data_IF_471882862975
#
_entry.id   IF_471882862975
#
_cell.length_a   1.000
_cell.length_b   1.000
_cell.length_c   1.000
_cell.angle_alpha   90.00
_cell.angle_beta   90.00
_cell.angle_gamma   90.00
#
_symmetry.space_group_name_H-M   'P 1'
#
loop_
_entity.id
_entity.type
_entity.pdbx_description
1 polymer ?
#
# COMPACT_ATOMS: atom_id res chain seq x y z
N UNK A 1 20.28 94.40 -21.76
CA UNK A 1 21.77 95.05 -21.72
C UNK A 1 22.01 93.83 -21.28
N UNK A 2 23.70 93.11 -21.55
CA UNK A 2 24.18 91.97 -21.29
C UNK A 2 23.88 90.64 -21.20
N UNK A 3 24.59 89.64 -20.96
CA UNK A 3 25.81 88.64 -21.62
C UNK A 3 25.82 87.48 -21.27
N UNK A 4 26.02 86.26 -21.95
CA UNK A 4 27.07 85.48 -21.89
C UNK A 4 26.45 84.40 -20.92
N UNK A 5 26.42 82.78 -21.14
CA UNK A 5 26.96 81.39 -21.05
C UNK A 5 27.63 80.98 -19.73
N UNK A 6 27.19 80.01 -19.16
CA UNK A 6 28.13 78.67 -19.36
C UNK A 6 27.30 77.17 -19.60
N UNK A 7 28.14 76.54 -19.47
CA UNK A 7 27.43 74.80 -19.93
C UNK A 7 27.96 74.14 -18.86
N UNK A 8 27.18 73.01 -18.36
CA UNK A 8 28.00 72.16 -17.82
C UNK A 8 27.41 70.82 -18.46
N UNK A 9 27.74 69.95 -18.52
CA UNK A 9 27.24 68.66 -19.20
C UNK A 9 27.76 67.29 -17.61
N UNK A 10 26.73 66.91 -16.98
CA UNK A 10 27.00 66.14 -15.99
C UNK A 10 26.62 65.00 -16.79
N UNK A 11 28.41 63.89 -16.83
CA UNK A 11 28.05 62.59 -17.00
C UNK A 11 27.47 61.93 -16.33
N UNK A 12 26.09 60.85 -16.64
CA UNK A 12 25.24 60.46 -15.88
C UNK A 12 25.83 58.71 -16.37
N UNK A 13 26.52 57.77 -15.30
CA UNK A 13 26.78 56.88 -15.77
C UNK A 13 25.74 55.48 -15.35
N UNK A 14 25.19 55.15 -16.12
CA UNK A 14 24.05 54.83 -15.84
C UNK A 14 24.96 52.53 -15.46
N UNK A 15 24.19 52.10 -14.38
CA UNK A 15 24.92 50.98 -14.36
C UNK A 15 23.44 50.02 -14.86
N UNK A 16 23.76 48.61 -15.03
CA UNK A 16 22.69 47.87 -15.78
C UNK A 16 22.02 46.78 -14.53
N UNK A 17 20.82 47.54 -14.58
CA UNK A 17 19.53 46.78 -13.32
C UNK A 17 19.79 44.97 -14.15
N UNK A 18 20.46 44.22 -13.33
CA UNK A 18 20.29 42.66 -14.03
C UNK A 18 18.79 42.63 -13.87
N UNK A 19 18.00 42.77 -14.83
CA UNK A 19 16.49 42.05 -14.63
C UNK A 19 16.22 39.98 -14.69
N UNK A 20 16.25 40.61 -13.68
CA UNK A 20 15.60 38.55 -12.80
C UNK A 20 14.22 38.42 -13.31
N UNK A 21 14.53 37.70 -14.71
CA UNK A 21 12.99 37.54 -15.06
C UNK A 21 12.81 35.90 -14.18
N UNK A 22 11.99 36.42 -13.27
CA UNK A 22 11.23 35.61 -12.60
C UNK A 22 10.03 34.63 -14.14
N UNK A 23 10.51 33.63 -13.92
CA UNK A 23 9.24 32.60 -14.98
C UNK A 23 8.57 32.43 -13.67
N UNK A 24 7.31 32.83 -13.89
CA UNK A 24 6.25 32.05 -13.50
C UNK A 24 6.01 30.37 -14.38
N UNK A 25 5.86 29.82 -13.30
CA UNK A 25 5.76 28.54 -13.77
C UNK A 25 4.10 28.31 -14.21
N UNK A 26 3.75 28.28 -15.25
CA UNK A 26 2.35 27.85 -15.57
C UNK A 26 1.77 27.02 -15.47
N UNK A 27 0.64 26.51 -15.02
CA UNK A 27 0.49 25.12 -14.40
C UNK A 27 -0.03 24.56 -15.20
N UNK A 28 0.24 23.15 -15.11
CA UNK A 28 0.11 21.87 -16.01
C UNK A 28 -1.55 21.93 -15.63
N UNK A 29 -2.38 22.37 -16.32
CA UNK A 29 -4.13 21.92 -16.78
C UNK A 29 -4.00 20.83 -17.61
N UNK A 30 -5.11 19.63 -16.77
CA UNK A 30 -5.94 18.83 -17.52
C UNK A 30 -7.20 19.39 -18.25
N UNK A 31 -6.89 19.62 -19.12
CA UNK A 31 -8.33 20.03 -20.07
C UNK A 31 -9.24 19.58 -21.04
N UNK A 32 -8.56 18.18 -21.13
CA UNK A 32 -9.75 17.24 -21.87
C UNK A 32 -9.59 15.71 -21.49
N UNK A 33 -10.27 14.86 -21.17
CA UNK A 33 -9.67 13.08 -20.94
C UNK A 33 -10.76 12.61 -22.75
N UNK A 34 -9.80 12.12 -23.32
CA UNK A 34 -10.49 11.07 -24.44
C UNK A 34 -9.79 9.80 -24.37
N UNK A 35 -10.61 8.74 -24.69
CA UNK A 35 -10.30 7.46 -24.66
C UNK A 35 -11.26 6.44 -26.17
N UNK A 36 -10.34 5.82 -26.44
CA UNK A 36 -10.82 4.95 -27.34
C UNK A 36 -9.49 3.61 -27.24
N UNK A 37 -9.82 3.01 -28.89
CA UNK A 37 -8.77 1.69 -29.12
C UNK A 37 -8.15 2.85 -30.17
N UNK A 38 -6.80 2.11 -29.79
CA UNK A 38 -5.57 2.24 -31.40
C UNK A 38 -5.50 1.25 -31.95
N UNK A 39 -5.04 1.60 -33.14
CA UNK A 39 -5.09 1.36 -34.44
C UNK A 39 -4.13 -0.87 -34.07
N UNK A 40 -2.89 -0.71 -32.84
CA UNK A 40 -2.93 -1.97 -32.23
C UNK A 40 -3.55 -2.96 -31.23
N UNK A 41 -4.62 -2.02 -31.09
CA UNK A 41 -5.58 -3.15 -30.14
C UNK A 41 -5.49 -2.69 -28.61
N UNK A 42 -4.43 -1.73 -28.96
CA UNK A 42 -4.67 -1.16 -26.91
C UNK A 42 -6.12 -0.16 -26.76
N UNK A 43 -6.24 -0.26 -25.72
CA UNK A 43 -7.09 0.99 -25.26
C UNK A 43 -6.36 1.94 -25.25
N UNK A 44 -6.63 2.98 -25.48
CA UNK A 44 -5.85 4.17 -24.78
C UNK A 44 -6.85 5.25 -24.02
N UNK A 45 -6.32 5.98 -23.17
CA UNK A 45 -6.61 7.05 -21.84
C UNK A 45 -5.75 8.15 -22.66
N UNK A 46 -6.23 9.38 -22.90
CA UNK A 46 -5.61 10.78 -23.67
C UNK A 46 -5.61 11.68 -22.52
N UNK A 47 -5.27 12.20 -21.48
CA UNK A 47 -5.23 13.43 -21.03
C UNK A 47 -4.70 14.37 -21.83
N UNK A 48 -5.14 15.48 -22.04
CA UNK A 48 -4.94 16.49 -22.60
C UNK A 48 -5.24 17.66 -22.46
N UNK A 49 -3.42 18.67 -22.30
CA UNK A 49 -3.63 19.55 -21.41
C UNK A 49 -2.63 20.75 -22.13
N UNK A 50 -2.24 21.03 -20.89
CA UNK A 50 -0.13 21.96 -21.37
C UNK A 50 0.38 21.65 -20.07
N UNK A 51 1.94 21.84 -20.46
CA UNK A 51 2.93 21.78 -19.44
C UNK A 51 2.81 20.93 -18.62
N UNK A 52 3.22 19.59 -19.28
CA UNK A 52 2.89 18.16 -18.54
C UNK A 52 4.39 17.58 -17.95
N UNK A 53 4.74 18.16 -16.97
CA UNK A 53 6.37 17.80 -16.85
C UNK A 53 6.64 17.17 -15.58
N UNK A 54 7.40 16.41 -16.09
CA UNK A 54 8.05 14.97 -14.06
C UNK A 54 6.58 14.55 -13.85
N UNK A 55 5.36 14.21 -15.07
CA UNK A 55 4.34 13.00 -14.88
C UNK A 55 4.68 12.19 -14.35
N UNK A 56 4.36 11.37 -13.40
CA UNK A 56 4.48 10.12 -12.72
C UNK A 56 3.23 8.91 -12.91
N UNK A 57 3.72 7.98 -12.82
CA UNK A 57 2.30 6.65 -13.01
C UNK A 57 2.91 5.77 -12.05
N UNK A 58 2.01 5.00 -11.21
CA UNK A 58 1.92 3.55 -10.69
C UNK A 58 1.08 2.81 -11.51
N UNK A 59 0.82 1.23 -11.03
CA UNK A 59 -0.24 0.99 -10.67
C UNK A 59 -0.83 0.51 -9.73
N UNK A 60 -1.99 -0.16 -9.40
CA UNK A 60 -2.57 -1.00 -7.79
C UNK A 60 -3.37 -2.00 -8.37
N UNK A 61 -3.03 -2.99 -7.83
CA UNK A 61 -3.98 -4.49 -8.36
C UNK A 61 -5.46 -4.65 -7.59
N UNK A 62 -5.45 -4.24 -6.21
CA UNK A 62 -6.93 -4.25 -5.42
C UNK A 62 -7.49 -3.23 -4.81
N UNK A 63 -7.85 -2.26 -5.27
CA UNK A 63 -8.79 -3.06 -6.39
C UNK A 63 -7.32 -2.33 -8.01
N UNK A 64 -7.78 -2.44 -8.87
CA UNK A 64 -6.75 -2.97 -10.15
C UNK A 64 -7.12 -1.16 -10.83
N UNK A 65 -6.03 -0.41 -10.57
CA UNK A 65 -5.88 1.26 -11.29
C UNK A 65 -4.71 1.36 -11.51
N UNK A 66 -4.46 2.61 -12.52
CA UNK A 66 -3.90 2.94 -12.69
C UNK A 66 -4.05 4.56 -12.06
N UNK A 67 -2.78 5.21 -11.58
CA UNK A 67 -2.88 6.30 -10.93
C UNK A 67 -1.71 6.83 -12.00
N UNK A 68 -1.74 8.59 -12.18
CA UNK A 68 -1.01 8.94 -12.80
C UNK A 68 -0.97 10.66 -12.09
N UNK A 69 0.18 11.25 -11.58
CA UNK A 69 -0.05 12.06 -10.89
C UNK A 69 1.39 13.21 -11.72
N UNK A 70 0.51 14.38 -11.68
CA UNK A 70 0.91 15.58 -12.47
C UNK A 70 1.03 16.65 -11.69
N UNK A 71 2.68 16.71 -11.69
CA UNK A 71 2.81 17.95 -10.38
C UNK A 71 2.55 19.42 -10.64
N UNK A 72 2.63 20.02 -10.01
CA UNK A 72 1.80 21.88 -10.35
C UNK A 72 0.59 21.90 -11.51
N UNK A 73 -0.21 21.02 -11.84
CA UNK A 73 -1.18 20.88 -12.40
C UNK A 73 -2.58 21.18 -11.86
N UNK A 74 -3.62 21.66 -12.71
CA UNK A 74 -4.99 21.95 -12.19
C UNK A 74 -5.76 20.96 -12.86
N UNK A 75 -6.88 21.01 -12.95
CA UNK A 75 -8.07 20.30 -13.56
C UNK A 75 -9.34 21.50 -14.25
N UNK A 76 -8.80 21.50 -15.37
CA UNK A 76 -10.09 22.17 -15.80
C UNK A 76 -11.29 21.81 -16.59
N UNK A 77 -11.29 20.27 -16.02
CA UNK A 77 -12.46 19.50 -16.63
C UNK A 77 -13.99 19.77 -15.77
N UNK A 78 -14.66 19.73 -16.92
CA UNK A 78 -15.79 20.14 -15.97
C UNK A 78 -16.71 18.91 -14.92
N UNK A 79 -16.26 18.06 -15.17
CA UNK A 79 -16.54 16.74 -14.14
C UNK A 79 -15.08 15.73 -13.71
N UNK A 80 -15.35 15.68 -12.77
CA UNK A 80 -13.79 15.18 -12.21
C UNK A 80 -14.32 13.25 -12.18
N UNK A 81 -14.92 13.36 -13.01
CA UNK A 81 -15.34 12.01 -13.70
C UNK A 81 -15.77 12.23 -14.54
N UNK A 82 -15.26 10.51 -15.46
CA UNK A 82 -15.46 10.75 -16.72
C UNK A 82 -16.02 8.87 -16.79
N UNK A 83 -17.01 8.88 -17.16
CA UNK A 83 -17.59 7.48 -17.53
C UNK A 83 -16.98 6.77 -18.79
N UNK A 84 -16.76 5.53 -18.62
CA UNK A 84 -16.17 4.72 -19.72
C UNK A 84 -16.66 4.18 -20.03
N UNK A 85 -16.91 2.47 -19.66
CA UNK A 85 -18.19 1.56 -19.46
C UNK A 85 -17.18 0.69 -20.29
N UNK A 86 -15.84 0.36 -20.46
CA UNK A 86 -15.32 -0.43 -21.46
C UNK A 86 -15.00 -1.89 -20.45
N UNK A 87 -14.66 -2.79 -21.38
CA UNK A 87 -14.12 -4.16 -20.81
C UNK A 87 -13.06 -3.65 -19.96
N UNK A 88 -12.10 -3.18 -20.15
CA UNK A 88 -10.78 -3.26 -19.19
C UNK A 88 -10.78 -1.44 -18.38
N UNK A 89 -11.25 -0.81 -18.64
CA UNK A 89 -11.04 0.39 -18.03
C UNK A 89 -12.97 0.80 -17.93
N UNK A 90 -12.78 0.73 -16.40
CA UNK A 90 -14.43 1.65 -16.12
C UNK A 90 -14.38 3.52 -16.16
N UNK A 91 -13.86 3.46 -15.60
CA UNK A 91 -14.02 5.08 -15.33
C UNK A 91 -12.24 5.43 -15.61
N UNK A 92 -12.44 6.79 -15.19
CA UNK A 92 -11.13 7.92 -15.04
C UNK A 92 -11.58 9.17 -14.20
N UNK A 93 -11.10 9.42 -12.87
CA UNK A 93 -11.55 9.83 -11.73
C UNK A 93 -10.17 11.26 -11.65
N UNK A 94 -10.47 12.51 -11.95
CA UNK A 94 -9.04 13.70 -11.33
C UNK A 94 -9.41 14.30 -10.64
N UNK A 95 -8.32 14.27 -9.35
CA UNK A 95 -8.58 15.03 -8.31
C UNK A 95 -7.80 16.04 -8.65
N UNK A 96 -7.83 16.97 -7.90
CA UNK A 96 -6.97 18.32 -7.72
C UNK A 96 -6.50 18.41 -6.23
N UNK A 97 -5.63 18.55 -6.30
CA UNK A 97 -5.19 18.69 -4.49
C UNK A 97 -3.51 20.10 -4.87
N UNK A 98 -3.39 20.42 -4.16
CA UNK A 98 -2.52 21.34 -3.38
C UNK A 98 -1.29 21.62 -4.73
N UNK A 99 -0.48 20.45 -4.72
CA UNK A 99 0.71 20.10 -5.44
C UNK A 99 0.92 19.75 -6.39
N UNK A 100 -0.30 18.99 -6.77
CA UNK A 100 -0.98 18.21 -8.26
C UNK A 100 -1.74 17.97 -8.51
N UNK A 101 -2.25 17.26 -9.75
CA UNK A 101 -3.60 16.75 -10.22
C UNK A 101 -3.52 14.93 -10.04
N UNK A 102 -4.03 14.52 -9.77
CA UNK A 102 -4.27 13.04 -9.76
C UNK A 102 -5.26 12.56 -10.56
N UNK A 103 -4.38 11.84 -11.31
CA UNK A 103 -5.78 10.96 -12.77
C UNK A 103 -6.03 9.44 -12.47
N UNK A 104 -6.52 9.00 -11.86
CA UNK A 104 -6.98 7.43 -11.18
C UNK A 104 -7.97 6.70 -12.87
N UNK A 105 -7.45 5.72 -13.23
CA UNK A 105 -7.90 4.75 -13.72
C UNK A 105 -8.60 3.96 -13.58
N UNK A 106 -9.82 3.63 -12.92
CA UNK A 106 -10.20 2.11 -12.47
C UNK A 106 -10.48 1.40 -13.57
N UNK A 107 -9.97 0.11 -13.52
CA UNK A 107 -9.92 -0.98 -13.96
C UNK A 107 -10.75 -2.15 -13.44
N UNK A 108 -11.22 -3.21 -14.62
CA UNK A 108 -11.67 -4.36 -13.92
C UNK A 108 -10.82 -5.33 -13.94
N UNK A 109 -9.47 -5.24 -14.73
CA UNK A 109 -8.57 -6.42 -14.26
C UNK A 109 -7.25 -5.48 -14.23
N UNK A 110 -5.98 -6.08 -13.42
CA UNK A 110 -4.80 -5.13 -13.64
C UNK A 110 -3.90 -6.35 -15.02
N UNK A 111 -3.44 -4.86 -15.95
CA UNK A 111 -3.04 -4.78 -17.43
C UNK A 111 -2.08 -4.20 -17.05
N UNK A 112 -0.96 -4.61 -17.83
CA UNK A 112 0.34 -3.42 -18.23
C UNK A 112 -0.03 -3.00 -18.81
N UNK A 113 0.68 -1.47 -18.92
CA UNK A 113 0.41 -0.09 -19.82
C UNK A 113 1.67 0.73 -20.19
N UNK A 114 1.60 1.04 -20.96
CA UNK A 114 2.68 2.17 -21.67
C UNK A 114 2.03 3.56 -21.12
N UNK A 115 2.79 5.22 -20.52
CA UNK A 115 2.51 5.63 -20.46
C UNK A 115 3.66 6.41 -21.66
N UNK A 116 2.98 7.38 -22.93
CA UNK A 116 3.57 8.46 -23.31
C UNK A 116 3.24 9.73 -23.13
N UNK A 117 4.46 10.38 -22.83
CA UNK A 117 4.29 11.62 -22.28
C UNK A 117 4.75 12.68 -22.83
N UNK A 118 4.19 13.69 -23.26
CA UNK A 118 4.75 15.04 -24.28
C UNK A 118 4.23 16.03 -23.76
N UNK A 119 4.64 17.33 -23.66
CA UNK A 119 4.46 18.70 -23.19
C UNK A 119 2.79 19.27 -22.88
N UNK A 120 1.91 18.77 -23.92
CA UNK A 120 0.29 19.27 -24.25
C UNK A 120 -0.23 17.55 -23.87
N UNK A 121 0.15 16.35 -24.11
CA UNK A 121 -0.70 15.06 -24.07
C UNK A 121 -0.15 14.06 -23.19
N UNK A 122 -0.69 13.68 -22.17
CA UNK A 122 -0.36 12.72 -21.79
C UNK A 122 -1.56 10.91 -22.24
N UNK A 123 -0.61 10.29 -22.83
CA UNK A 123 -1.46 9.13 -22.73
C UNK A 123 -1.20 7.46 -22.43
N UNK A 124 -1.73 7.05 -21.82
CA UNK A 124 -1.91 5.80 -20.96
C UNK A 124 -2.36 4.87 -22.25
N UNK A 125 -1.35 3.87 -22.42
CA UNK A 125 -2.19 2.24 -23.35
C UNK A 125 -2.05 1.48 -22.74
N UNK A 126 -3.24 0.62 -22.97
CA UNK A 126 -3.59 -0.25 -21.74
C UNK A 126 -3.33 -1.28 -23.01
N UNK A 127 -2.99 -2.51 -23.10
CA UNK A 127 -2.87 -3.94 -23.61
C UNK A 127 -3.14 -5.18 -22.81
N UNK A 128 -4.27 -5.81 -23.34
CA UNK A 128 -4.28 -6.84 -22.60
C UNK A 128 -3.64 -8.09 -23.74
N UNK A 129 -2.55 -8.92 -23.18
CA UNK A 129 -2.09 -9.62 -23.90
C UNK A 129 -3.17 -10.65 -24.28
N UNK A 130 -4.16 -10.95 -23.63
CA UNK A 130 -5.07 -12.48 -24.07
C UNK A 130 -5.92 -12.05 -24.92
N UNK A 131 -6.54 -10.66 -25.53
CA UNK A 131 -7.19 -10.13 -26.20
C UNK A 131 -6.75 -9.37 -27.70
N UNK A 132 -5.62 -10.08 -28.23
CA UNK A 132 -4.99 -10.26 -29.26
C UNK A 132 -5.13 -11.59 -29.32
N UNK A 133 -6.39 -11.85 -30.06
CA UNK A 133 -6.58 -13.00 -31.44
C UNK A 133 -8.06 -13.14 -32.02
N UNK A 134 -7.94 -12.47 -32.57
CA UNK A 134 -9.80 -12.99 -33.46
C UNK A 134 -9.30 -12.15 -34.71
N UNK A 135 -8.27 -12.23 -35.79
CA UNK A 135 -8.29 -11.83 -37.04
C UNK A 135 -7.70 -13.49 -37.73
N UNK A 136 -8.46 -13.94 -38.98
CA UNK A 136 -8.24 -15.31 -39.45
C UNK A 136 -7.11 -15.52 -39.65
N UNK A 137 -6.98 -17.19 -39.86
CA UNK A 137 -5.64 -17.99 -40.63
C UNK A 137 -5.99 -17.64 -41.63
N UNK A 138 -4.47 -16.76 -42.26
CA UNK A 138 -3.75 -16.61 -43.60
C UNK A 138 -2.36 -17.23 -44.26
N UNK A 139 -1.71 -18.41 -43.80
CA UNK A 139 -0.54 -18.89 -43.84
C UNK A 139 0.40 -18.21 -44.22
N UNK A 140 1.68 -17.40 -44.00
CA UNK A 140 2.33 -16.40 -44.79
C UNK A 140 3.70 -17.42 -44.91
N UNK A 141 4.08 -17.67 -46.51
CA UNK A 141 5.54 -18.08 -46.74
C UNK A 141 6.32 -17.50 -45.62
N UNK A 142 7.63 -18.44 -45.20
CA UNK A 142 8.69 -17.52 -44.39
C UNK A 142 9.58 -16.76 -45.16
N UNK A 143 9.50 -15.40 -44.80
CA UNK A 143 11.17 -15.41 -45.01
C UNK A 143 11.85 -15.34 -44.40
N UNK A 144 13.59 -15.61 -44.65
CA UNK A 144 14.19 -15.65 -43.77
C UNK A 144 14.93 -14.53 -42.97
N UNK A 145 14.45 -14.47 -41.28
CA UNK A 145 14.55 -13.49 -40.59
C UNK A 145 15.99 -13.94 -40.30
N UNK A 146 16.73 -12.81 -40.63
CA UNK A 146 18.17 -12.47 -40.09
C UNK A 146 18.42 -12.76 -38.28
N UNK A 147 19.73 -13.80 -37.91
CA UNK A 147 19.84 -14.06 -36.47
C UNK A 147 19.33 -13.31 -35.77
N UNK A 148 18.48 -13.04 -34.88
CA UNK A 148 18.08 -12.49 -33.72
C UNK A 148 19.55 -12.15 -32.39
N UNK A 149 19.71 -11.12 -32.34
CA UNK A 149 20.92 -10.83 -31.30
C UNK A 149 21.00 -11.34 -30.05
N UNK A 150 22.08 -11.94 -29.30
CA UNK A 150 22.21 -12.82 -28.62
C UNK A 150 21.05 -12.14 -27.54
N UNK A 151 20.52 -13.05 -26.50
CA UNK A 151 19.76 -12.54 -25.30
C UNK A 151 20.52 -11.08 -24.09
N UNK A 152 20.73 -10.08 -23.93
CA UNK A 152 21.29 -9.45 -23.67
C UNK A 152 20.55 -9.28 -21.79
N UNK A 153 21.21 -9.77 -20.86
CA UNK A 153 20.89 -10.02 -19.61
C UNK A 153 20.69 -8.60 -18.80
N UNK A 154 19.59 -8.86 -18.25
CA UNK A 154 19.13 -8.33 -17.38
C UNK A 154 20.09 -8.01 -16.16
N UNK A 155 20.49 -6.62 -15.66
CA UNK A 155 21.87 -6.85 -14.20
C UNK A 155 20.72 -6.17 -13.16
N UNK A 156 21.11 -6.09 -11.85
CA UNK A 156 20.61 -5.44 -10.88
C UNK A 156 20.90 -5.30 -9.87
N UNK A 157 21.24 -3.78 -9.35
CA UNK A 157 21.89 -2.81 -8.55
C UNK A 157 20.81 -2.39 -7.54
N UNK A 158 21.62 -2.14 -6.06
CA UNK A 158 21.13 -1.42 -5.28
C UNK A 158 21.58 -0.60 -4.28
N UNK A 159 21.11 0.56 -4.33
CA UNK A 159 21.24 1.87 -3.37
C UNK A 159 20.81 2.12 -2.26
N UNK A 160 20.92 2.90 -1.62
CA UNK A 160 20.43 3.53 -0.25
C UNK A 160 20.25 5.05 -0.62
N UNK A 161 18.87 5.41 -0.85
CA UNK A 161 18.86 6.78 -0.63
C UNK A 161 18.72 7.81 0.53
N UNK A 162 17.57 8.83 0.33
CA UNK A 162 17.58 9.95 1.58
C UNK A 162 16.63 9.39 2.80
N UNK A 163 16.79 9.20 3.75
CA UNK A 163 15.89 9.10 4.79
C UNK A 163 16.00 7.74 5.02
N UNK A 164 16.78 6.56 4.40
CA UNK A 164 16.84 5.21 4.18
C UNK A 164 15.67 4.42 3.46
N UNK A 165 15.67 5.13 2.24
CA UNK A 165 15.25 4.94 1.26
C UNK A 165 16.18 3.75 0.82
N UNK A 166 15.27 2.80 0.33
CA UNK A 166 15.87 1.93 -0.41
C UNK A 166 15.83 1.42 -1.92
N UNK A 167 16.59 1.81 -3.07
CA UNK A 167 16.30 1.56 -4.61
C UNK A 167 17.22 0.17 -4.75
N UNK A 168 15.93 -0.28 -6.01
CA UNK A 168 16.85 -1.44 -6.29
C UNK A 168 16.62 -1.25 -8.22
N UNK A 169 17.76 -0.94 -8.67
CA UNK A 169 18.02 -0.84 -10.02
C UNK A 169 17.80 -2.12 -10.77
N UNK A 170 17.11 -1.89 -11.54
CA UNK A 170 16.98 -3.20 -12.89
C UNK A 170 17.37 -2.62 -14.09
N UNK A 171 18.49 -2.63 -14.75
CA UNK A 171 19.29 -2.56 -16.12
C UNK A 171 17.98 -3.19 -16.93
N UNK A 172 17.27 -3.06 -17.43
CA UNK A 172 16.48 -3.80 -18.45
C UNK A 172 16.86 -4.80 -19.94
N UNK A 173 17.02 -5.61 -20.29
CA UNK A 173 17.82 -5.79 -21.77
C UNK A 173 17.62 -4.97 -23.06
N UNK A 174 15.56 -5.20 -23.07
CA UNK A 174 15.26 -4.48 -24.24
C UNK A 174 14.13 -3.48 -23.90
N UNK A 175 14.06 -2.12 -24.48
CA UNK A 175 12.77 -1.49 -24.09
C UNK A 175 11.34 -2.26 -24.13
N UNK A 176 11.18 -3.24 -24.60
CA UNK A 176 9.83 -4.08 -24.75
C UNK A 176 9.75 -5.12 -23.64
N UNK A 177 10.94 -5.33 -22.83
CA UNK A 177 10.56 -5.75 -21.46
C UNK A 177 10.44 -5.20 -20.22
N UNK A 178 10.14 -6.37 -19.51
CA UNK A 178 8.33 -5.50 -18.43
C UNK A 178 8.68 -6.58 -17.24
N UNK A 179 8.87 -6.01 -16.34
CA UNK A 179 8.65 -5.91 -14.85
C UNK A 179 7.32 -5.85 -13.84
N UNK A 180 7.03 -6.92 -13.51
CA UNK A 180 6.14 -7.26 -13.09
C UNK A 180 6.44 -7.53 -11.28
N UNK A 181 5.95 -6.34 -10.74
CA UNK A 181 5.95 -6.63 -9.21
C UNK A 181 4.82 -6.86 -8.25
N UNK A 182 5.48 -7.79 -7.43
CA UNK A 182 4.11 -8.74 -6.55
C UNK A 182 4.31 -8.20 -4.53
N UNK A 183 3.79 -8.14 -3.76
CA UNK A 183 3.76 -8.17 -2.69
C UNK A 183 3.09 -9.60 -2.04
N UNK A 184 4.37 -10.57 -1.34
CA UNK A 184 3.92 -12.05 -0.98
C UNK A 184 4.28 -11.86 0.16
N UNK A 185 3.58 -11.73 1.08
CA UNK A 185 4.12 -11.42 2.81
C UNK A 185 4.68 -10.52 2.93
N UNK A 186 5.66 -10.98 3.69
CA UNK A 186 7.28 -9.76 4.20
C UNK A 186 7.99 -10.03 2.66
N UNK A 187 7.94 -10.39 1.75
CA UNK A 187 8.33 -10.25 0.36
C UNK A 187 8.01 -9.86 -0.92
N UNK A 188 9.06 -9.12 -2.05
CA UNK A 188 8.51 -8.41 -3.04
C UNK A 188 9.04 -9.60 -3.89
N UNK A 189 8.14 -10.02 -4.98
CA UNK A 189 8.32 -10.56 -6.29
C UNK A 189 8.53 -9.76 -7.37
N UNK A 190 9.68 -9.56 -7.79
CA UNK A 190 9.97 -8.70 -9.46
C UNK A 190 9.97 -9.72 -10.67
N UNK A 191 8.88 -10.42 -10.99
CA UNK A 191 9.28 -10.65 -12.07
C UNK A 191 9.38 -10.05 -13.66
N UNK A 192 10.67 -10.71 -14.06
CA UNK A 192 10.96 -10.24 -15.32
C UNK A 192 10.81 -11.19 -16.78
N UNK A 193 9.88 -10.18 -17.72
CA UNK A 193 9.31 -10.57 -19.19
C UNK A 193 10.26 -10.35 -19.99
N UNK A 194 10.14 -10.78 -21.38
CA UNK A 194 11.11 -10.45 -22.02
C UNK A 194 12.54 -10.36 -22.19
N UNK A 195 13.27 -10.85 -20.99
CA UNK A 195 14.76 -11.42 -20.99
C UNK A 195 14.87 -12.13 -19.84
N UNK A 196 16.54 -11.95 -19.33
CA UNK A 196 16.52 -12.74 -18.11
C UNK A 196 17.39 -12.09 -17.67
N UNK A 197 17.77 -12.48 -16.17
CA UNK A 197 18.71 -12.13 -15.02
C UNK A 197 19.64 -12.67 -15.38
N UNK A 198 20.99 -12.22 -15.25
CA UNK A 198 22.08 -13.05 -15.50
C UNK A 198 22.35 -13.87 -14.41
N UNK A 199 23.71 -14.30 -13.59
CA UNK A 199 23.76 -15.75 -13.27
C UNK A 199 23.38 -15.31 -11.26
N UNK A 200 22.58 -16.48 -10.85
CA UNK A 200 21.90 -16.34 -9.70
C UNK A 200 22.57 -15.79 -8.49
N UNK A 201 21.90 -14.52 -8.03
CA UNK A 201 23.63 -14.07 -7.02
C UNK A 201 22.55 -13.63 -5.71
N UNK A 202 22.73 -13.43 -4.65
CA UNK A 202 21.93 -12.71 -3.55
C UNK A 202 22.83 -11.69 -2.81
N UNK A 203 22.42 -10.53 -3.17
CA UNK A 203 23.06 -9.01 -2.40
C UNK A 203 22.53 -8.80 -0.87
N UNK A 204 23.17 -8.68 -0.18
CA UNK A 204 22.91 -8.51 1.13
C UNK A 204 23.17 -6.99 1.67
N UNK A 205 21.99 -6.34 1.62
CA UNK A 205 22.13 -4.88 1.70
C UNK A 205 21.61 -4.52 3.49
N UNK A 206 21.54 -5.20 4.17
CA UNK A 206 20.89 -5.02 5.45
C UNK A 206 21.63 -3.47 6.08
N UNK A 207 23.39 -3.65 5.52
CA UNK A 207 23.99 -2.55 6.41
C UNK A 207 23.69 -0.75 6.10
N UNK A 208 22.88 -1.06 4.48
CA UNK A 208 22.83 -0.14 3.97
C UNK A 208 21.46 1.04 5.04
N UNK A 209 21.32 0.70 5.92
CA UNK A 209 19.72 0.93 6.89
C UNK A 209 18.66 1.44 6.36
N UNK A 210 18.69 0.93 5.39
CA UNK A 210 17.10 0.49 4.61
C UNK A 210 16.39 -0.49 4.66
N UNK A 211 14.84 -0.42 4.72
CA UNK A 211 13.63 -1.64 5.12
C UNK A 211 13.84 -2.99 4.12
N UNK A 212 15.15 -2.61 3.23
CA UNK A 212 15.29 -3.80 2.50
C UNK A 212 16.67 -4.65 3.22
N UNK A 213 16.48 -5.93 3.15
CA UNK A 213 17.25 -6.63 4.11
C UNK A 213 18.19 -7.26 2.99
N UNK A 214 17.64 -8.32 1.84
CA UNK A 214 18.42 -8.83 0.73
C UNK A 214 17.30 -8.54 -0.58
N UNK A 215 18.27 -8.94 -1.38
CA UNK A 215 17.86 -9.33 -2.72
C UNK A 215 18.48 -10.39 -3.57
N UNK A 216 17.58 -11.41 -3.82
CA UNK A 216 18.00 -13.02 -4.17
C UNK A 216 17.59 -13.07 -5.83
N UNK A 217 18.61 -12.77 -7.04
CA UNK A 217 18.35 -12.82 -8.08
C UNK A 217 18.26 -14.07 -8.44
N UNK A 218 17.29 -14.48 -9.23
CA UNK A 218 16.99 -15.86 -9.88
C UNK A 218 17.06 -15.37 -11.55
N UNK A 219 17.17 -16.48 -12.42
CA UNK A 219 17.08 -16.81 -14.00
C UNK A 219 15.55 -15.42 -14.57
N UNK A 220 14.91 -15.65 -13.93
CA UNK A 220 13.49 -14.49 -14.16
C UNK A 220 12.95 -13.59 -13.22
N UNK A 221 13.23 -14.29 -12.24
CA UNK A 221 12.56 -12.92 -10.72
C UNK A 221 13.82 -12.40 -10.44
N UNK A 222 13.38 -11.52 -9.03
CA UNK A 222 13.98 -11.54 -7.83
C UNK A 222 13.11 -11.28 -7.00
N UNK A 223 13.80 -11.76 -5.58
CA UNK A 223 12.83 -11.91 -4.16
C UNK A 223 13.74 -11.13 -3.32
N UNK A 224 12.99 -10.11 -3.38
CA UNK A 224 13.33 -8.77 -2.49
C UNK A 224 12.54 -9.39 -0.64
N UNK A 225 13.54 -9.31 0.52
CA UNK A 225 13.04 -9.32 1.71
C UNK A 225 13.33 -8.38 2.03
N UNK A 226 11.87 -7.95 2.91
CA UNK A 226 12.40 -6.57 3.85
C UNK A 226 12.28 -6.91 5.57
N UNK A 227 12.48 -6.20 6.29
CA UNK A 227 12.73 -5.94 7.85
C UNK A 227 11.24 -6.28 8.46
N UNK A 228 10.70 -5.49 7.99
CA UNK A 228 8.97 -4.92 8.52
C UNK A 228 8.24 -4.94 7.40
N UNK A 229 7.15 -4.79 7.38
CA UNK A 229 5.92 -4.56 6.58
C UNK A 229 5.86 -3.39 6.69
N UNK A 230 6.30 -2.06 7.37
CA UNK A 230 6.13 -0.64 7.57
C UNK A 230 6.87 -0.14 6.62
N UNK A 231 6.49 0.64 5.03
CA UNK A 231 6.88 0.91 4.03
C UNK A 231 6.04 0.89 2.64
N UNK A 232 6.19 2.04 1.86
CA UNK A 232 5.89 2.42 1.04
C UNK A 232 6.46 2.00 -0.39
N UNK A 233 5.80 1.04 -1.41
CA UNK A 233 6.23 0.65 -2.18
C UNK A 233 6.10 1.24 -3.78
N UNK A 234 6.82 2.22 -4.15
CA UNK A 234 7.01 2.63 -6.13
C UNK A 234 7.66 1.85 -6.33
N UNK A 235 7.59 1.75 -8.29
CA UNK A 235 7.85 1.28 -9.23
C UNK A 235 7.39 2.01 -10.00
N UNK A 236 8.74 2.40 -11.19
CA UNK A 236 8.82 2.97 -12.18
C UNK A 236 9.79 2.30 -13.86
N UNK A 237 9.36 2.47 -14.71
CA UNK A 237 10.35 1.99 -15.73
C UNK A 237 10.43 3.95 -16.53
N UNK A 238 12.34 3.78 -16.60
CA UNK A 238 12.75 4.86 -17.23
C UNK A 238 13.72 4.51 -18.14
N UNK A 239 13.06 4.68 -19.80
CA UNK A 239 13.98 3.91 -20.73
C UNK A 239 14.17 2.21 -20.58
N UNK A 240 15.38 1.82 -20.57
CA UNK A 240 15.70 0.51 -19.73
C UNK A 240 16.05 0.68 -18.31
N UNK A 241 16.13 1.44 -17.79
CA UNK A 241 15.95 0.95 -16.33
C UNK A 241 14.29 1.28 -15.36
N UNK A 242 14.07 -0.06 -14.69
CA UNK A 242 13.03 -0.37 -14.01
C UNK A 242 13.35 0.02 -12.00
N UNK A 243 13.21 0.78 -11.75
CA UNK A 243 13.22 1.36 -10.40
C UNK A 243 12.02 1.03 -9.72
N UNK A 244 12.70 0.30 -8.37
CA UNK A 244 11.54 -0.03 -7.19
C UNK A 244 12.02 0.94 -6.26
N UNK A 245 11.53 1.22 -5.51
CA UNK A 245 11.91 2.07 -4.20
C UNK A 245 10.71 1.66 -3.34
N UNK A 246 11.60 1.79 -2.27
CA UNK A 246 11.01 1.09 -0.86
C UNK A 246 11.13 2.41 -0.03
N UNK A 247 10.28 3.56 0.30
CA UNK A 247 10.16 4.48 1.05
C UNK A 247 9.75 4.07 2.35
N UNK A 248 10.32 4.71 3.65
CA UNK A 248 9.68 4.94 4.87
C UNK A 248 8.26 5.14 4.43
N UNK A 249 7.41 4.72 4.97
CA UNK A 249 6.38 5.41 4.75
C UNK A 249 6.03 6.59 5.27
N UNK A 250 5.53 7.68 3.84
CA UNK A 250 5.63 9.14 4.04
C UNK A 250 4.77 8.97 5.20
N UNK A 251 5.26 9.22 6.65
CA UNK A 251 4.54 10.39 7.61
C UNK A 251 4.28 11.46 7.16
N UNK A 252 3.03 11.57 6.22
CA UNK A 252 2.97 12.96 5.82
C UNK A 252 3.65 14.04 6.72
N UNK A 253 4.10 14.81 6.37
CA UNK A 253 4.51 15.93 7.39
C UNK A 253 3.42 16.55 7.54
N UNK A 254 2.50 16.02 8.13
CA UNK A 254 1.35 16.85 9.04
C UNK A 254 2.20 17.66 10.14
N UNK A 255 2.13 19.02 9.92
CA UNK A 255 2.38 19.68 11.51
C UNK A 255 2.57 19.48 11.94
N UNK A 256 4.23 19.23 12.81
CA UNK A 256 4.02 18.32 14.24
C UNK A 256 3.95 19.17 15.52
N UNK A 257 3.30 20.71 15.14
CA UNK A 257 3.46 21.55 16.06
C UNK A 257 1.53 21.91 16.62
N UNK A 258 0.99 21.06 16.05
CA UNK A 258 -0.67 21.01 16.20
C UNK A 258 -1.12 19.56 16.21
N UNK A 259 -0.20 18.57 16.47
CA UNK A 259 -0.71 17.17 16.73
C UNK A 259 -0.27 16.81 18.24
N UNK A 260 -1.09 16.08 18.90
CA UNK A 260 -2.06 16.57 20.27
C UNK A 260 -1.53 15.84 21.16
N UNK A 261 -2.04 16.34 22.93
CA UNK A 261 -2.72 15.04 23.60
C UNK A 261 -4.19 14.54 23.47
N UNK A 262 -3.63 14.10 22.00
CA UNK A 262 -5.06 12.89 21.53
C UNK A 262 -4.68 12.50 19.91
N UNK A 263 -3.76 11.86 19.75
CA UNK A 263 -3.59 11.39 18.06
C UNK A 263 -4.88 11.61 17.50
N UNK A 264 -3.53 13.16 16.53
CA UNK A 264 -4.17 13.10 15.52
C UNK A 264 -4.77 12.07 14.19
N UNK A 265 -4.46 11.24 14.51
CA UNK A 265 -4.88 10.56 12.78
C UNK A 265 -6.18 10.04 12.82
N UNK A 266 -7.06 10.63 13.98
CA UNK A 266 -8.28 10.15 14.13
C UNK A 266 -9.42 11.24 14.14
N UNK A 267 -10.43 11.31 12.95
CA UNK A 267 -11.34 12.34 12.92
C UNK A 267 -12.10 12.17 13.87
N UNK A 268 -12.46 13.12 15.17
CA UNK A 268 -13.58 13.20 15.76
C UNK A 268 -14.90 13.76 15.53
N UNK A 269 -15.56 12.95 15.66
CA UNK A 269 -16.73 13.39 15.35
C UNK A 269 -17.62 13.45 16.56
N UNK A 270 -17.48 13.74 18.00
CA UNK A 270 -18.32 13.80 18.52
C UNK A 270 -19.30 14.53 18.60
N UNK A 271 -20.05 15.26 19.39
CA UNK A 271 -20.89 16.44 19.68
C UNK A 271 -20.19 16.97 20.67
N UNK A 272 -19.89 18.56 20.45
CA UNK A 272 -18.81 19.47 21.31
C UNK A 272 -19.21 19.69 22.48
N UNK A 273 -18.22 19.82 23.79
CA UNK A 273 -18.55 19.82 24.98
C UNK A 273 -17.47 20.85 25.53
N UNK A 274 -18.20 22.06 26.66
CA UNK A 274 -17.32 23.12 27.22
C UNK A 274 -17.15 22.70 28.60
N UNK A 275 -16.59 21.98 29.23
CA UNK A 275 -16.32 21.97 30.90
C UNK A 275 -15.06 22.56 31.36
N UNK A 276 -15.44 23.22 32.72
CA UNK A 276 -14.46 23.62 33.24
C UNK A 276 -14.72 22.71 34.73
N UNK A 277 -13.35 22.33 35.22
CA UNK A 277 -13.34 21.39 36.48
C UNK A 277 -11.95 21.65 36.89
N UNK A 278 -11.77 22.07 38.11
CA UNK A 278 -10.84 22.02 38.92
C UNK A 278 -10.72 21.02 40.06
N UNK A 279 -9.67 19.89 39.79
CA UNK A 279 -9.37 19.09 41.07
C UNK A 279 -10.40 17.84 41.13
N UNK A 280 -11.45 17.68 39.94
CA UNK A 280 -12.40 16.57 39.50
C UNK A 280 -11.67 15.26 39.75
N UNK A 281 -12.65 14.30 39.95
CA UNK A 281 -12.12 12.70 40.33
C UNK A 281 -12.30 12.55 38.79
N UNK A 282 -11.41 11.64 38.65
CA UNK A 282 -11.31 10.75 36.85
C UNK A 282 -12.57 10.37 36.57
N UNK A 283 -13.06 9.63 37.58
CA UNK A 283 -14.33 8.52 37.60
C UNK A 283 -15.45 9.73 37.27
N UNK A 284 -15.71 10.99 38.21
CA UNK A 284 -16.52 11.64 38.05
C UNK A 284 -17.08 12.18 36.24
N UNK A 285 -15.79 12.72 36.18
CA UNK A 285 -15.29 13.56 34.91
C UNK A 285 -15.99 12.15 33.85
N UNK A 286 -15.17 10.60 33.75
CA UNK A 286 -15.81 9.48 32.60
C UNK A 286 -17.46 9.63 33.21
N UNK A 287 -18.50 9.86 34.41
CA UNK A 287 -19.45 9.62 34.06
C UNK A 287 -19.96 10.81 33.37
N UNK A 288 -19.80 11.89 33.92
CA UNK A 288 -20.29 12.98 33.02
C UNK A 288 -20.04 13.35 31.85
N UNK A 289 -19.31 12.38 31.05
CA UNK A 289 -19.06 12.15 29.68
C UNK A 289 -20.02 11.19 29.14
N UNK A 290 -20.71 9.53 29.90
CA UNK A 290 -20.52 8.87 29.88
C UNK A 290 -22.98 9.17 29.74
N UNK A 291 -22.70 10.18 30.94
CA UNK A 291 -24.24 10.93 30.78
C UNK A 291 -24.08 11.81 29.96
N UNK A 292 -23.46 12.51 29.20
CA UNK A 292 -23.51 13.45 28.66
C UNK A 292 -24.24 12.83 26.78
N UNK A 293 -23.19 11.69 26.83
CA UNK A 293 -23.44 10.75 25.73
C UNK A 293 -24.13 9.69 25.20
N UNK A 294 -24.93 9.46 26.28
CA UNK A 294 -25.71 8.24 26.50
C UNK A 294 -25.14 6.97 26.60
N UNK A 295 -24.00 6.77 26.89
CA UNK A 295 -23.01 5.90 26.22
C UNK A 295 -22.79 5.16 27.83
N UNK A 296 -22.87 3.83 27.29
CA UNK A 296 -22.64 2.71 28.85
C UNK A 296 -20.85 2.97 29.01
N UNK A 297 -20.48 3.62 29.91
CA UNK A 297 -19.09 3.41 30.56
C UNK A 297 -18.99 2.50 31.70
N UNK A 298 -18.04 1.47 31.73
CA UNK A 298 -17.49 0.83 32.63
C UNK A 298 -16.20 1.31 33.66
N UNK A 299 -15.97 1.38 34.92
CA UNK A 299 -14.97 2.17 35.15
C UNK A 299 -14.09 1.22 35.95
N UNK A 300 -12.58 0.41 35.73
CA UNK A 300 -12.40 -0.60 36.76
C UNK A 300 -12.33 0.21 38.32
N UNK A 301 -12.05 -0.43 39.32
CA UNK A 301 -11.70 -0.31 40.36
C UNK A 301 -10.33 0.55 40.48
N UNK A 302 -9.68 0.53 39.41
CA UNK A 302 -8.28 0.75 39.66
C UNK A 302 -7.75 2.30 39.13
N UNK A 303 -8.72 2.54 38.79
CA UNK A 303 -9.00 4.05 38.15
C UNK A 303 -9.39 5.56 39.13
N UNK A 304 -7.48 5.62 39.31
CA UNK A 304 -7.63 6.61 40.37
C UNK A 304 -6.78 8.35 40.41
N UNK A 305 -6.81 9.00 41.00
CA UNK A 305 -6.94 10.18 41.13
C UNK A 305 -7.41 11.14 40.61
N UNK A 306 -6.90 12.64 40.66
CA UNK A 306 -8.07 13.60 40.08
C UNK A 306 -7.49 14.34 38.84
N UNK A 307 -8.08 14.98 37.85
CA UNK A 307 -7.67 15.82 36.73
C UNK A 307 -8.13 17.20 36.68
N UNK A 308 -7.29 18.16 36.52
CA UNK A 308 -8.22 20.13 36.28
C UNK A 308 -7.85 19.75 35.06
N UNK A 309 -9.15 20.18 34.52
CA UNK A 309 -9.65 20.37 32.73
C UNK A 309 -10.73 21.20 32.37
N UNK A 310 -10.29 22.25 31.25
CA UNK A 310 -10.69 23.15 31.28
C UNK A 310 -10.76 23.51 29.15
N UNK A 311 -11.85 22.56 28.73
CA UNK A 311 -12.42 22.50 27.39
C UNK A 311 -13.75 23.37 27.51
N UNK A 312 -13.23 23.87 26.14
CA UNK A 312 -14.50 24.76 25.63
C UNK A 312 -14.83 24.53 24.02
N UNK A 313 -15.49 23.98 24.11
CA UNK A 313 -16.25 23.70 22.18
C UNK A 313 -15.31 22.40 21.40
N UNK A 314 -15.50 22.10 22.58
CA UNK A 314 -14.18 20.52 22.17
C UNK A 314 -14.91 18.66 22.10
N UNK A 315 -14.85 18.25 21.02
CA UNK A 315 -15.43 16.75 20.61
C UNK A 315 -15.58 16.16 21.51
N UNK A 316 -16.26 15.30 22.16
CA UNK A 316 -16.54 14.77 23.51
C UNK A 316 -15.29 13.63 23.59
N UNK A 317 -15.01 12.88 22.12
CA UNK A 317 -14.28 11.68 21.91
C UNK A 317 -12.86 12.45 22.02
N UNK A 318 -12.69 13.64 21.84
CA UNK A 318 -11.20 14.23 21.50
C UNK A 318 -11.30 14.03 23.04
N UNK A 319 -11.93 14.97 23.91
CA UNK A 319 -11.76 15.46 25.16
C UNK A 319 -11.47 13.91 26.21
N UNK A 320 -12.66 12.94 25.51
CA UNK A 320 -12.05 11.48 26.39
C UNK A 320 -10.82 11.15 26.37
N UNK A 321 -10.17 11.13 24.56
CA UNK A 321 -8.70 10.81 24.58
C UNK A 321 -7.62 11.58 24.96
N UNK A 322 -7.65 12.96 25.29
CA UNK A 322 -6.94 13.90 25.96
C UNK A 322 -7.24 13.22 27.65
N UNK A 323 -8.05 12.68 28.33
CA UNK A 323 -8.89 12.49 29.43
C UNK A 323 -7.61 11.30 29.73
N UNK A 324 -8.18 10.11 28.59
CA UNK A 324 -7.41 8.87 28.89
C UNK A 324 -5.72 8.97 28.74
N UNK A 325 -5.45 9.83 27.84
CA UNK A 325 -3.64 10.01 27.27
C UNK A 325 -3.38 10.48 28.76
N UNK A 326 -3.52 11.62 29.69
CA UNK A 326 -2.79 12.44 30.86
C UNK A 326 -3.24 11.76 31.87
N UNK A 327 -3.93 10.76 32.08
CA UNK A 327 -4.14 9.68 33.56
C UNK A 327 -3.38 8.53 32.64
N UNK A 328 -3.14 7.82 31.44
CA UNK A 328 -2.45 6.89 31.62
C UNK A 328 -3.21 5.72 31.61
N UNK A 329 -4.62 6.00 31.11
CA UNK A 329 -5.78 4.97 31.02
C UNK A 329 -6.19 4.42 29.32
N UNK A 330 -7.05 3.76 29.51
CA UNK A 330 -7.10 2.98 27.99
C UNK A 330 -8.41 2.37 27.92
N UNK A 331 -8.65 2.85 27.15
CA UNK A 331 -10.32 2.27 26.60
C UNK A 331 -10.29 1.06 25.81
N UNK A 332 -11.11 -0.26 26.21
CA UNK A 332 -11.80 -1.14 25.12
C UNK A 332 -13.67 -1.05 25.12
N UNK A 333 -13.45 -1.43 23.91
CA UNK A 333 -15.21 -0.70 23.22
C UNK A 333 -15.35 -2.70 22.81
N UNK A 334 -16.49 -2.96 23.78
CA UNK A 334 -17.26 -4.23 23.33
C UNK A 334 -18.20 -3.92 22.93
N UNK A 335 -19.01 -3.95 21.75
CA UNK A 335 -20.29 -4.01 21.03
C UNK A 335 -20.80 -2.35 21.81
N UNK A 336 -21.80 -2.30 22.64
CA UNK A 336 -22.38 -0.91 23.26
C UNK A 336 -22.09 -0.25 24.11
N UNK A 337 -20.76 -1.24 25.45
CA UNK A 337 -19.93 -0.59 26.73
C UNK A 337 -18.54 -0.83 26.24
N UNK A 338 -18.32 0.69 26.62
CA UNK A 338 -16.63 1.02 26.76
C UNK A 338 -16.25 0.87 28.17
N UNK A 339 -15.50 0.14 28.52
CA UNK A 339 -14.52 -0.76 29.41
C UNK A 339 -13.13 0.18 29.31
N UNK A 340 -13.41 1.00 30.88
CA UNK A 340 -11.68 2.27 30.85
C UNK A 340 -11.04 1.57 32.38
N UNK A 341 -10.18 1.63 32.14
CA UNK A 341 -9.20 0.94 33.07
C UNK A 341 -7.57 1.54 32.69
N UNK A 342 -6.83 2.04 33.56
CA UNK A 342 -4.89 1.82 33.55
C UNK A 342 -4.53 0.96 32.05
N UNK A 343 -4.09 1.19 31.53
CA UNK A 343 -3.32 0.39 30.60
C UNK A 343 -2.56 -0.38 31.34
N UNK A 344 -1.73 -0.67 32.09
CA UNK A 344 -0.99 -1.72 33.00
C UNK A 344 -2.15 -2.73 33.42
N UNK A 345 -3.61 -2.72 33.31
CA UNK A 345 -4.71 -3.19 34.28
C UNK A 345 -5.04 -4.31 32.88
N UNK A 346 -4.94 -3.24 31.76
CA UNK A 346 -5.75 -3.86 30.33
C UNK A 346 -4.81 -4.72 29.90
N UNK A 347 -3.34 -4.15 29.70
CA UNK A 347 -1.99 -5.75 29.26
C UNK A 347 -2.08 -6.51 30.37
N UNK A 348 -2.73 -6.78 31.72
CA UNK A 348 -2.07 -7.54 32.57
C UNK A 348 -3.51 -8.69 31.86
N UNK A 349 -4.94 -7.94 32.37
CA UNK A 349 -5.47 -8.57 31.84
C UNK A 349 -5.64 -9.78 30.13
N UNK A 350 -5.48 -9.20 29.58
CA UNK A 350 -4.84 -9.79 28.08
C UNK A 350 -4.17 -10.56 28.10
N UNK A 351 -3.04 -10.84 28.79
CA UNK A 351 -1.95 -11.22 28.70
C UNK A 351 -1.96 -12.87 29.93
N UNK A 352 -3.07 -12.58 30.80
CA UNK A 352 -3.62 -13.35 31.51
C UNK A 352 -4.66 -14.29 30.83
N UNK A 353 -5.02 -13.55 30.25
CA UNK A 353 -6.30 -14.11 28.94
C UNK A 353 -5.57 -14.84 28.01
N UNK A 354 -4.83 -14.50 27.12
CA UNK A 354 -3.58 -15.34 26.77
C UNK A 354 -3.12 -16.67 27.62
N UNK A 355 -2.51 -16.47 28.40
CA UNK A 355 -2.04 -17.39 29.34
C UNK A 355 -3.07 -18.59 29.46
N UNK A 356 -3.91 -17.98 29.99
CA UNK A 356 -5.17 -19.27 30.21
C UNK A 356 -6.02 -19.98 29.15
N UNK A 357 -5.80 -19.27 27.61
CA UNK A 357 -6.45 -19.76 26.71
C UNK A 357 -5.26 -21.14 25.91
N UNK A 358 -3.74 -20.82 26.08
CA UNK A 358 -3.00 -21.35 25.95
C UNK A 358 -2.61 -22.84 26.84
N UNK A 359 -3.17 -22.55 27.88
CA UNK A 359 -2.97 -23.32 29.52
C UNK A 359 -4.01 -24.41 29.02
N UNK A 360 -5.66 -23.92 28.53
CA UNK A 360 -6.70 -24.63 27.80
C UNK A 360 -6.01 -25.48 26.95
N UNK A 361 -5.43 -25.21 25.58
CA UNK A 361 -5.26 -25.87 24.69
C UNK A 361 -4.14 -26.89 24.89
N UNK A 362 -3.03 -26.35 25.97
CA UNK A 362 -2.32 -27.62 25.82
C UNK A 362 -2.40 -28.91 26.94
N UNK A 363 -3.92 -28.51 27.80
CA UNK A 363 -4.89 -29.62 28.94
C UNK A 363 -6.01 -29.85 28.17
N UNK A 364 -6.19 -29.44 27.12
CA UNK A 364 -7.57 -30.21 26.19
C UNK A 364 -7.34 -31.26 25.62
N UNK A 365 -8.27 -32.47 25.48
CA UNK A 365 -7.92 -33.90 25.24
C UNK A 365 -7.14 -34.10 23.71
N UNK A 366 -6.67 -34.72 23.23
CA UNK A 366 -6.18 -34.83 21.72
C UNK A 366 -7.44 -35.56 21.56
N UNK A 367 -8.01 -35.37 20.05
CA UNK A 367 -8.87 -36.06 19.46
C UNK A 367 -8.19 -36.75 17.74
N UNK A 368 -8.46 -37.84 17.78
CA UNK A 368 -8.37 -38.07 16.02
C UNK A 368 -9.32 -38.23 15.27
N UNK A 369 -8.89 -37.36 14.02
CA UNK A 369 -10.14 -37.51 13.11
C UNK A 369 -9.88 -38.12 11.63
N UNK A 370 -11.02 -38.48 10.95
CA UNK A 370 -10.43 -39.01 9.57
C UNK A 370 -10.85 -38.02 8.51
N UNK A 371 -10.60 -37.23 7.72
CA UNK A 371 -10.92 -36.61 6.77
C UNK A 371 -10.74 -36.83 5.20
N UNK A 372 -11.41 -37.48 4.13
CA UNK A 372 -11.57 -38.35 3.21
C UNK A 372 -11.40 -37.13 2.56
N UNK A 373 -10.81 -36.97 1.39
CA UNK A 373 -10.20 -35.86 0.40
C UNK A 373 -11.30 -36.59 -0.73
N UNK A 374 -11.80 -36.06 -1.80
CA UNK A 374 -12.58 -36.24 -3.01
C UNK A 374 -11.66 -35.76 -4.37
N UNK A 375 -11.59 -34.12 -4.02
CA UNK A 375 -11.18 -33.58 -5.23
C UNK A 375 -9.46 -33.14 -5.25
N UNK A 376 -9.40 -32.85 -4.28
CA UNK A 376 -7.70 -32.58 -4.16
C UNK A 376 -7.18 -33.97 -3.48
N UNK A 377 -5.99 -34.14 -3.88
CA UNK A 377 -4.41 -34.58 -3.30
C UNK A 377 -4.17 -34.39 -1.87
N UNK A 378 -4.79 -35.69 -0.84
CA UNK A 378 -4.26 -34.98 0.31
C UNK A 378 -2.84 -34.51 0.43
N UNK A 379 -1.75 -35.08 -0.24
CA UNK A 379 -0.27 -34.54 0.16
C UNK A 379 -0.37 -33.23 0.03
N UNK A 380 -0.78 -32.52 -1.35
CA UNK A 380 -1.27 -31.28 -1.60
C UNK A 380 -1.66 -30.28 -0.55
N UNK A 381 -2.67 -30.66 0.13
CA UNK A 381 -3.66 -30.17 1.39
C UNK A 381 -3.08 -30.01 2.49
N UNK A 382 -1.81 -31.19 3.05
CA UNK A 382 -1.26 -31.34 3.98
C UNK A 382 0.26 -29.80 3.37
N UNK A 383 0.95 -29.88 2.68
CA UNK A 383 1.74 -28.99 2.09
C UNK A 383 1.05 -27.50 2.71
N UNK A 384 -0.18 -27.10 2.16
CA UNK A 384 -0.70 -26.00 2.69
C UNK A 384 -0.76 -25.79 4.05
N UNK A 385 -1.36 -27.00 4.53
CA UNK A 385 -1.99 -27.17 6.39
C UNK A 385 -0.18 -27.20 6.87
N UNK A 386 0.78 -27.50 6.30
CA UNK A 386 2.13 -27.38 6.71
C UNK A 386 3.15 -26.43 6.81
N UNK A 387 2.55 -25.89 5.14
CA UNK A 387 3.31 -24.12 5.20
C UNK A 387 2.92 -23.32 6.29
N UNK A 388 1.81 -23.39 6.77
CA UNK A 388 1.22 -22.65 7.89
C UNK A 388 2.08 -22.93 9.02
N UNK A 389 2.51 -24.14 9.51
CA UNK A 389 3.41 -24.38 10.55
C UNK A 389 4.60 -23.72 10.66
N UNK A 390 5.81 -23.34 9.47
CA UNK A 390 6.76 -23.23 9.23
C UNK A 390 6.91 -20.87 9.29
N UNK A 391 6.25 -20.63 9.03
CA UNK A 391 5.73 -19.52 9.23
C UNK A 391 5.61 -18.57 10.66
N UNK A 392 5.10 -19.31 11.47
CA UNK A 392 5.66 -18.47 13.03
C UNK A 392 6.93 -18.83 13.96
N UNK A 393 8.04 -18.11 14.01
CA UNK A 393 9.06 -18.72 14.82
C UNK A 393 8.92 -19.38 16.26
N UNK A 394 7.82 -19.13 16.76
CA UNK A 394 7.45 -19.90 18.43
C UNK A 394 6.55 -21.45 17.76
N UNK A 395 6.76 -21.93 17.03
CA UNK A 395 6.70 -23.55 16.88
C UNK A 395 4.91 -23.81 16.59
N UNK A 396 4.39 -22.55 16.76
CA UNK A 396 2.91 -22.47 16.82
C UNK A 396 2.57 -22.48 15.60
N UNK A 397 1.33 -23.22 14.96
CA UNK A 397 1.06 -23.12 13.36
C UNK A 397 -0.76 -22.67 13.50
N UNK A 398 -0.82 -21.88 12.33
CA UNK A 398 -2.56 -21.02 12.59
C UNK A 398 -4.07 -22.12 12.91
N UNK A 399 -3.56 -23.37 12.26
CA UNK A 399 -4.14 -24.49 12.47
C UNK A 399 -3.82 -25.68 13.35
N UNK A 400 -3.27 -26.14 14.00
CA UNK A 400 -2.85 -26.71 14.85
C UNK A 400 -1.86 -26.43 16.03
N UNK A 401 -2.46 -27.08 17.15
CA UNK A 401 -2.04 -26.63 18.35
C UNK A 401 -0.26 -27.41 18.22
N UNK A 402 0.50 -26.80 19.35
CA UNK A 402 1.75 -27.66 19.81
C UNK A 402 1.62 -28.99 20.09
N UNK A 403 1.13 -29.64 20.32
CA UNK A 403 0.74 -31.29 20.52
C UNK A 403 -0.07 -31.73 19.19
N UNK A 404 -0.34 -30.59 18.09
CA UNK A 404 -0.86 -31.37 16.95
C UNK A 404 -0.25 -32.00 16.23
N UNK A 405 -0.65 -32.89 15.50
CA UNK A 405 0.01 -33.76 14.39
C UNK A 405 -0.92 -33.79 12.99
N UNK A 406 -0.57 -33.88 11.94
CA UNK A 406 -1.18 -34.16 10.81
C UNK A 406 0.17 -34.94 9.54
N UNK A 407 -1.19 -36.40 9.73
CA UNK A 407 -0.71 -37.07 8.63
C UNK A 407 -1.53 -37.61 7.32
N UNK A 408 -1.19 -38.72 6.34
CA UNK A 408 -1.54 -38.39 5.13
C UNK A 408 -1.84 -40.03 5.12
N UNK A 409 -2.87 -40.88 4.70
CA UNK A 409 -2.68 -42.17 4.18
C UNK A 409 -3.33 -42.12 2.58
N UNK A 410 -2.18 -41.79 1.56
CA UNK A 410 -2.05 -41.81 0.23
C UNK A 410 -2.90 -42.90 -0.41
N UNK A 411 -3.22 -44.29 0.55
CA UNK A 411 -4.18 -44.99 -0.35
C UNK A 411 -5.62 -44.81 -0.58
N UNK A 412 -5.96 -44.03 0.26
CA UNK A 412 -7.30 -43.93 0.73
C UNK A 412 -7.63 -42.30 0.64
N UNK A 413 -6.36 -41.79 0.05
CA UNK A 413 -6.71 -40.15 0.05
C UNK A 413 -7.56 -39.60 1.36
N UNK A 414 -6.76 -40.36 2.13
CA UNK A 414 -7.51 -39.56 3.77
C UNK A 414 -6.17 -38.59 4.72
N UNK A 415 -6.80 -37.53 5.27
CA UNK A 415 -5.72 -36.71 6.36
C UNK A 415 -6.14 -37.55 7.45
N UNK A 416 -5.38 -37.37 8.53
CA UNK A 416 -5.10 -38.18 9.65
C UNK A 416 -4.84 -37.57 10.54
N UNK A 417 -5.80 -36.55 11.41
CA UNK A 417 -5.12 -35.53 12.41
C UNK A 417 -5.22 -35.89 13.76
N UNK A 418 -4.74 -35.77 14.85
CA UNK A 418 -4.57 -35.56 16.41
C UNK A 418 -4.50 -33.82 16.76
N UNK A 419 -5.02 -33.89 17.32
CA UNK A 419 -5.32 -32.22 17.59
C UNK A 419 -6.54 -32.31 18.61
N UNK A 420 -6.76 -30.46 18.94
CA UNK A 420 -7.90 -30.27 19.96
C UNK A 420 -9.17 -30.54 19.03
N UNK A 421 -10.24 -30.89 19.46
CA UNK A 421 -11.50 -30.53 18.90
C UNK A 421 -11.66 -29.11 18.16
N UNK A 422 -11.67 -28.25 18.62
CA UNK A 422 -11.38 -26.61 17.67
C UNK A 422 -10.71 -26.63 16.93
N UNK A 423 -9.12 -27.43 17.00
CA UNK A 423 -8.34 -26.82 15.58
C UNK A 423 -8.64 -28.13 14.35
N UNK A 424 -9.26 -29.64 15.16
CA UNK A 424 -9.93 -30.28 13.98
C UNK A 424 -10.50 -29.62 13.66
N UNK A 425 -11.64 -28.80 13.89
CA UNK A 425 -12.94 -27.92 13.44
C UNK A 425 -12.54 -27.15 12.16
N UNK A 426 -11.55 -26.34 12.68
CA UNK A 426 -10.62 -25.37 11.91
C UNK A 426 -10.08 -26.05 10.38
N UNK A 427 -9.33 -27.14 10.56
CA UNK A 427 -9.16 -28.18 9.43
C UNK A 427 -10.24 -28.25 8.13
N UNK A 428 -10.47 -28.51 9.19
CA UNK A 428 -12.30 -29.61 8.36
C UNK A 428 -13.16 -28.61 7.71
N UNK A 429 -13.45 -27.04 7.73
CA UNK A 429 -13.44 -26.30 7.03
C UNK A 429 -12.76 -25.50 6.01
N UNK A 430 -11.41 -26.01 6.61
CA UNK A 430 -10.23 -25.18 5.36
C UNK A 430 -10.34 -26.21 4.09
N UNK A 431 -10.22 -27.53 4.65
CA UNK A 431 -9.94 -28.74 3.47
C UNK A 431 -11.21 -28.90 2.98
N UNK A 432 -12.78 -28.68 3.73
CA UNK A 432 -13.95 -28.34 2.88
C UNK A 432 -13.76 -27.18 1.61
N UNK A 433 -13.21 -26.05 1.98
CA UNK A 433 -13.33 -25.17 1.10
C UNK A 433 -12.10 -24.95 0.14
N UNK A 434 -11.00 -26.00 0.26
CA UNK A 434 -10.04 -26.53 -1.12
C UNK A 434 -10.52 -27.81 -1.95
N UNK A 435 -11.56 -28.51 -1.38
CA UNK A 435 -11.96 -29.91 -1.62
C UNK A 435 -12.95 -29.43 -2.92
N UNK A 436 -12.74 -28.74 -3.59
CA UNK A 436 -13.50 -28.08 -4.85
C UNK A 436 -13.13 -28.52 -6.19
N UNK A 437 -14.26 -29.50 -7.05
CA UNK A 437 -13.82 -29.49 -8.31
C UNK A 437 -13.83 -28.41 -8.95
N UNK A 438 -12.09 -28.56 -9.79
CA UNK A 438 -12.62 -27.47 -11.40
C UNK A 438 -13.09 -28.08 -12.05
N UNK A 439 -13.39 -26.55 -12.52
CA UNK A 439 -14.25 -26.56 -14.06
C UNK A 439 -13.29 -26.78 -15.02
N UNK A 440 -12.86 -28.07 -16.05
CA UNK A 440 -12.37 -28.19 -17.35
C UNK A 440 -13.52 -26.87 -18.38
N UNK A 441 -12.29 -25.81 -19.06
CA UNK A 441 -12.84 -24.76 -19.65
C UNK A 441 -12.26 -25.62 -21.54
#
# INVERSE_FOLDING_TARGET
MNITALAMIKKIIVWPFALFTMFALQAADINKINHGRSADGAYEVQMIGDDFYGVRSYSLNNPARIVVDIPNGRSQLANNLTQIDGPIVSNVVVIEGDDRVRATINMSKSVPYVLKNTANKITVAIKDPMIGTLHQVQKPKLPKLKTAPRPRQADVDFTSGTNGQGKVKIRLPSRDSSVTVERVGSKIIAQLSGGTFGRTKKLNVTDFGTVVKSIDVYKNKLKISTLNSNYELSSYQNDKTFLIEFNKPTVEKVNQDELPPGDSRREYKGETLSLNFQDIEVRAVLQLIADFTNTNIVVSGDVNGSITLRLNDVPWDQALDVILQAKGLSMQKNGNVMYIAPSSVIVKNLEEGFRISAVKQDRAPLQKDLIKVNYARAENLLKVLDTGRHRRKDGESDFLSSRGSITVDERTNTLIINDVAENIDKVRQLVAKLDIPVKHV
#
